data_IF_414066682019
#
_entry.id   IF_414066682019
#
_cell.length_a   1.000
_cell.length_b   1.000
_cell.length_c   1.000
_cell.angle_alpha   90.00
_cell.angle_beta   90.00
_cell.angle_gamma   90.00
#
_symmetry.space_group_name_H-M   'P 1'
#
loop_
_entity.id
_entity.type
_entity.pdbx_description
1 polymer ?
#
# COMPACT_ATOMS: atom_id res chain seq x y z
N UNK A 1 -4.63 18.05 -16.67
CA UNK A 1 -5.20 18.66 -15.55
C UNK A 1 -4.62 18.48 -14.50
N UNK A 2 -3.48 18.33 -13.17
CA UNK A 2 -3.72 18.07 -12.04
C UNK A 2 -5.22 18.33 -11.05
N UNK A 3 -5.73 17.28 -10.43
CA UNK A 3 -7.12 17.89 -10.00
C UNK A 3 -7.17 16.95 -8.60
N UNK A 4 -8.01 17.32 -7.96
CA UNK A 4 -8.18 16.27 -6.42
C UNK A 4 -9.48 15.84 -6.54
N UNK A 5 -9.43 14.19 -6.14
CA UNK A 5 -11.36 14.06 -6.09
C UNK A 5 -11.60 14.62 -4.71
N UNK A 6 -12.64 15.42 -4.39
CA UNK A 6 -13.37 15.77 -3.46
C UNK A 6 -14.81 15.50 -3.49
N UNK A 7 -14.81 14.30 -4.32
CA UNK A 7 -16.89 14.12 -4.00
C UNK A 7 -16.69 12.28 -4.30
N UNK A 8 -17.32 11.90 -3.26
CA UNK A 8 -18.13 10.05 -3.64
C UNK A 8 -17.90 9.75 -5.02
N UNK A 9 -18.60 11.07 -6.28
CA UNK A 9 -18.74 10.34 -7.24
C UNK A 9 -17.35 10.32 -8.12
N UNK A 10 -16.96 11.39 -7.45
CA UNK A 10 -15.53 11.48 -8.35
C UNK A 10 -14.44 10.08 -7.86
N UNK A 11 -14.62 9.86 -6.87
CA UNK A 11 -13.90 8.81 -6.29
C UNK A 11 -14.38 7.51 -6.65
N UNK A 12 -15.70 7.18 -6.97
CA UNK A 12 -16.46 5.94 -7.40
C UNK A 12 -16.23 5.83 -9.20
N UNK A 13 -15.69 7.43 -9.97
CA UNK A 13 -15.40 7.31 -11.24
C UNK A 13 -14.08 7.12 -11.55
N UNK A 14 -13.17 7.56 -10.37
CA UNK A 14 -11.94 6.69 -10.27
C UNK A 14 -11.64 5.38 -9.97
N UNK A 15 -12.56 5.01 -8.76
CA UNK A 15 -12.35 3.39 -8.79
C UNK A 15 -12.32 2.69 -10.16
N UNK A 16 -13.70 2.80 -10.61
CA UNK A 16 -13.53 2.07 -12.15
C UNK A 16 -13.01 2.18 -13.12
N UNK A 17 -12.38 3.30 -13.08
CA UNK A 17 -11.09 3.07 -13.50
C UNK A 17 -10.05 2.86 -13.38
N UNK A 18 -9.45 2.16 -12.33
CA UNK A 18 -8.49 1.58 -12.12
C UNK A 18 -8.81 0.40 -12.03
N UNK A 19 -10.29 -0.15 -12.04
CA UNK A 19 -10.12 -1.55 -12.22
C UNK A 19 -9.44 -2.18 -13.55
N UNK A 20 -9.13 -1.24 -14.62
CA UNK A 20 -8.50 -1.57 -15.89
C UNK A 20 -7.08 -1.57 -16.17
N UNK A 21 -6.79 -1.38 -14.61
CA UNK A 21 -5.16 -1.48 -14.68
C UNK A 21 -4.65 -2.16 -13.33
N UNK A 22 -4.15 -3.50 -13.92
CA UNK A 22 -3.83 -4.68 -13.06
C UNK A 22 -2.79 -4.10 -11.76
N UNK A 23 -1.98 -3.16 -12.42
CA UNK A 23 -0.82 -2.84 -11.34
C UNK A 23 -0.76 -1.86 -10.06
N UNK A 24 -2.49 -1.45 -10.23
CA UNK A 24 -3.30 -0.27 -9.46
C UNK A 24 -3.71 -0.95 -7.68
N UNK A 25 -3.24 -2.59 -7.84
CA UNK A 25 -4.43 -3.17 -6.82
C UNK A 25 -4.63 -2.01 -5.55
N UNK A 26 -3.54 -1.46 -4.91
CA UNK A 26 -2.94 -1.13 -4.02
C UNK A 26 -4.29 0.09 -3.84
N UNK A 27 -3.98 1.14 -4.68
CA UNK A 27 -5.08 2.37 -5.10
C UNK A 27 -6.47 1.93 -5.30
N UNK A 28 -6.76 0.67 -5.93
CA UNK A 28 -8.12 0.25 -5.99
C UNK A 28 -8.60 -0.01 -4.76
N UNK A 29 -8.20 -1.33 -4.08
CA UNK A 29 -8.30 -1.79 -2.50
C UNK A 29 -8.77 -0.41 -1.97
N UNK A 30 -7.26 0.54 -1.73
CA UNK A 30 -7.83 2.06 -0.10
C UNK A 30 -9.29 2.58 -1.45
N UNK A 31 -9.09 2.34 -2.67
CA UNK A 31 -10.60 3.86 -3.14
C UNK A 31 -11.76 2.88 -2.41
N UNK A 32 -11.82 1.38 -3.03
CA UNK A 32 -13.16 0.78 -2.51
C UNK A 32 -13.24 0.53 -0.70
N UNK A 33 -12.08 0.97 0.11
CA UNK A 33 -12.56 1.18 1.39
C UNK A 33 -12.79 2.25 1.56
N UNK A 34 -12.26 3.18 0.87
CA UNK A 34 -12.90 4.62 1.02
C UNK A 34 -14.11 4.73 0.84
N UNK A 35 -14.70 4.16 0.08
CA UNK A 35 -15.80 3.89 -0.49
C UNK A 35 -16.90 3.18 0.29
N UNK A 36 -16.40 2.61 0.99
CA UNK A 36 -17.53 1.80 1.87
C UNK A 36 -17.67 2.64 3.07
N UNK A 37 -17.08 3.85 3.17
CA UNK A 37 -17.08 5.02 4.36
C UNK A 37 -16.33 4.35 5.34
N UNK A 38 -15.40 3.23 5.88
CA UNK A 38 -14.90 3.23 7.01
C UNK A 38 -13.90 3.55 7.21
N UNK A 39 -13.09 5.07 6.08
CA UNK A 39 -12.53 6.11 6.58
C UNK A 39 -13.08 6.88 7.07
N UNK A 40 -12.49 7.76 8.41
CA UNK A 40 -12.69 9.44 8.49
C UNK A 40 -12.40 9.96 6.83
N UNK A 41 -13.54 11.52 6.98
CA UNK A 41 -13.30 12.04 5.31
C UNK A 41 -11.84 12.62 5.23
N UNK A 42 -10.86 12.41 6.24
CA UNK A 42 -9.97 13.23 5.84
C UNK A 42 -8.60 12.14 5.74
N UNK A 43 -8.89 10.45 6.14
CA UNK A 43 -7.91 10.08 5.99
C UNK A 43 -6.87 9.94 4.39
N UNK A 44 -7.44 10.30 3.33
CA UNK A 44 -7.33 9.60 2.37
C UNK A 44 -7.41 10.77 1.18
N UNK A 45 -6.81 11.54 0.52
CA UNK A 45 -6.59 12.00 -0.36
C UNK A 45 -6.39 11.69 -2.32
N UNK A 46 -6.88 12.12 -2.69
CA UNK A 46 -6.77 11.40 -4.17
C UNK A 46 -6.80 12.42 -5.36
N UNK A 47 -5.08 12.88 -5.47
CA UNK A 47 -4.87 14.12 -6.84
C UNK A 47 -4.48 12.80 -8.19
N UNK A 48 -5.43 13.10 -9.14
CA UNK A 48 -5.79 13.08 -10.51
C UNK A 48 -5.05 13.48 -11.67
N UNK A 49 -3.65 13.16 -12.13
CA UNK A 49 -3.88 14.04 -13.41
C UNK A 49 -4.30 13.52 -14.64
N UNK A 50 -4.53 13.40 -15.57
CA UNK A 50 -5.45 12.82 -17.04
C UNK A 50 -4.66 13.94 -18.05
N UNK A 51 -3.66 12.76 -18.72
CA UNK A 51 -2.87 13.43 -20.33
C UNK A 51 -4.59 12.72 -21.60
N UNK A 52 -4.63 14.17 -21.81
CA UNK A 52 -5.44 13.31 -23.36
C UNK A 52 -5.21 12.02 -24.00
N UNK A 53 -6.32 11.58 -24.40
CA UNK A 53 -6.41 9.87 -24.74
C UNK A 53 -5.72 9.11 -23.92
N UNK A 54 -6.30 9.02 -22.37
CA UNK A 54 -6.17 8.36 -21.35
C UNK A 54 -4.51 7.79 -21.33
N UNK A 55 -3.54 8.23 -21.53
CA UNK A 55 -2.59 7.67 -21.66
C UNK A 55 -1.11 7.79 -20.60
N UNK A 56 -1.71 8.82 -19.69
CA UNK A 56 -1.26 8.95 -18.68
C UNK A 56 -2.30 8.91 -17.27
N UNK A 57 -2.00 8.17 -16.27
CA UNK A 57 -3.07 8.45 -15.43
C UNK A 57 -2.11 8.11 -13.90
N UNK A 58 -1.95 9.35 -13.16
CA UNK A 58 -1.42 9.65 -11.93
C UNK A 58 -2.17 9.43 -11.11
N UNK A 59 -2.33 8.27 -10.09
CA UNK A 59 -3.01 8.82 -8.54
C UNK A 59 -1.97 8.99 -7.46
N UNK A 60 -2.75 9.94 -6.89
CA UNK A 60 -1.72 10.54 -6.00
C UNK A 60 -2.41 9.99 -4.96
N UNK A 61 -1.87 9.39 -4.07
CA UNK A 61 -2.72 9.07 -2.47
C UNK A 61 -1.56 9.99 -2.01
N UNK A 62 -2.00 11.20 -0.35
CA UNK A 62 -1.63 11.29 0.55
C UNK A 62 -2.80 11.17 1.61
N UNK A 63 -2.61 9.43 1.47
CA UNK A 63 -3.34 8.96 2.78
C UNK A 63 -2.45 9.46 4.46
N UNK A 64 -3.24 9.87 4.89
CA UNK A 64 -2.41 9.84 6.55
C UNK A 64 -3.12 8.34 7.03
N UNK A 65 -1.68 7.66 6.62
CA UNK A 65 -1.51 5.74 7.46
C UNK A 65 -2.16 6.88 8.92
N UNK A 66 -2.90 6.14 9.47
CA UNK A 66 -3.36 7.09 10.95
C UNK A 66 -2.28 6.48 11.53
N UNK A 67 -0.96 5.73 10.80
CA UNK A 67 0.38 5.30 11.26
C UNK A 67 1.24 6.02 11.77
N UNK A 68 1.69 7.15 10.98
CA UNK A 68 2.87 8.10 10.57
C UNK A 68 2.16 9.61 10.24
N UNK A 69 2.51 10.19 11.31
CA UNK A 69 2.52 11.66 10.85
C UNK A 69 3.25 11.96 9.65
N UNK A 70 3.10 10.96 8.56
CA UNK A 70 3.45 10.85 7.23
C UNK A 70 2.78 10.42 5.99
N UNK A 71 2.19 11.41 5.31
CA UNK A 71 1.74 10.56 3.61
C UNK A 71 2.35 9.89 3.10
N UNK A 72 1.50 8.45 2.83
CA UNK A 72 2.37 7.38 1.89
C UNK A 72 1.55 8.04 0.68
N UNK A 73 2.74 7.86 -0.44
CA UNK A 73 2.34 8.96 -1.24
C UNK A 73 2.34 7.50 -2.56
N UNK A 74 1.15 6.97 -3.11
CA UNK A 74 1.16 6.17 -4.11
C UNK A 74 1.18 6.82 -5.28
N UNK A 75 2.41 6.56 -6.16
CA UNK A 75 2.35 6.84 -7.26
C UNK A 75 1.57 5.95 -8.17
N UNK A 76 0.60 6.11 -9.16
CA UNK A 76 0.55 4.57 -9.94
C UNK A 76 0.50 5.74 -11.74
N UNK A 77 0.84 4.97 -12.22
CA UNK A 77 1.64 5.50 -14.05
C UNK A 77 1.58 3.91 -15.04
N UNK A 78 0.91 4.24 -16.34
CA UNK A 78 0.86 3.07 -17.11
C UNK A 78 1.57 3.13 -18.07
N UNK A 79 2.22 4.24 -18.81
CA UNK A 79 3.81 4.58 -19.28
C UNK A 79 4.21 5.78 -19.09
N UNK A 80 5.31 6.30 -19.23
CA UNK A 80 5.90 7.85 -18.96
C UNK A 80 5.90 9.20 -18.63
N UNK A 81 5.60 8.42 -17.09
CA UNK A 81 5.32 9.30 -16.11
C UNK A 81 6.56 10.42 -15.66
N UNK A 82 8.24 9.87 -16.28
CA UNK A 82 9.01 10.77 -15.61
C UNK A 82 9.01 11.91 -16.16
N UNK A 83 9.18 11.80 -17.34
CA UNK A 83 8.78 13.09 -18.52
C UNK A 83 7.59 14.03 -18.16
N UNK A 84 6.71 13.53 -18.05
CA UNK A 84 5.14 14.56 -17.74
C UNK A 84 5.67 14.76 -16.18
N UNK A 85 6.15 13.89 -15.54
CA UNK A 85 6.33 14.60 -14.02
C UNK A 85 7.55 15.91 -14.27
N UNK A 86 8.49 15.96 -14.80
CA UNK A 86 9.38 16.65 -14.75
C UNK A 86 9.05 18.00 -15.95
N UNK A 87 8.01 17.63 -17.10
CA UNK A 87 7.32 18.83 -18.01
C UNK A 87 6.49 19.41 -17.56
N UNK A 88 5.58 18.73 -16.66
CA UNK A 88 4.61 19.61 -15.74
C UNK A 88 4.60 19.97 -14.57
N UNK A 89 5.77 19.83 -14.27
CA UNK A 89 6.08 20.24 -12.44
C UNK A 89 5.12 19.60 -11.45
N UNK A 90 4.39 18.25 -12.00
CA UNK A 90 3.97 17.43 -11.15
C UNK A 90 4.87 17.46 -9.47
N UNK A 91 5.46 17.70 -9.24
CA UNK A 91 6.46 17.37 -7.95
C UNK A 91 5.55 18.25 -7.06
N UNK A 92 5.30 19.58 -7.68
CA UNK A 92 4.15 20.93 -6.49
C UNK A 92 3.50 20.06 -5.90
N UNK A 93 2.90 19.08 -5.94
CA UNK A 93 2.20 18.44 -4.98
C UNK A 93 2.90 17.80 -3.63
N UNK A 94 3.94 17.28 -4.24
CA UNK A 94 4.74 17.00 -3.03
C UNK A 94 5.09 18.27 -1.66
N UNK A 95 5.39 18.93 -2.62
CA UNK A 95 5.27 20.29 -1.65
C UNK A 95 3.93 20.92 -0.74
N UNK A 96 3.04 20.69 -1.51
CA UNK A 96 1.53 19.98 -0.48
C UNK A 96 1.18 19.55 0.21
N UNK A 97 2.10 18.13 0.53
CA UNK A 97 2.14 16.92 1.63
C UNK A 97 2.79 17.55 2.42
N UNK A 98 3.21 18.35 2.71
CA UNK A 98 4.10 19.40 3.86
C UNK A 98 4.75 18.35 5.30
N UNK A 99 5.08 17.40 4.91
CA UNK A 99 5.50 15.73 5.71
C UNK A 99 6.37 14.91 4.71
N UNK A 100 7.19 14.09 5.71
CA UNK A 100 7.62 12.92 5.00
C UNK A 100 7.12 11.91 4.21
N UNK A 101 7.28 11.58 2.88
CA UNK A 101 6.44 11.18 2.28
C UNK A 101 6.99 9.57 2.06
N UNK A 102 5.99 8.70 2.10
CA UNK A 102 6.60 7.11 1.53
C UNK A 102 6.43 6.69 0.42
N UNK A 103 7.32 6.34 -0.42
CA UNK A 103 6.79 6.01 -1.83
C UNK A 103 6.59 4.78 -2.07
N UNK A 104 5.88 3.92 -2.14
CA UNK A 104 5.53 2.55 -2.64
C UNK A 104 5.48 2.46 -4.24
N UNK A 105 6.44 1.35 -4.71
CA UNK A 105 5.22 1.00 -6.23
C UNK A 105 6.01 1.75 -7.20
N UNK A 106 6.98 1.82 -7.71
CA UNK A 106 7.35 1.92 -9.24
C UNK A 106 8.49 2.39 -9.43
N UNK A 107 9.17 1.27 -10.10
CA UNK A 107 11.18 1.14 -10.49
C UNK A 107 11.18 2.38 -11.37
N UNK A 108 9.93 2.65 -12.09
CA UNK A 108 10.48 3.83 -13.22
C UNK A 108 10.57 5.48 -12.56
N UNK A 109 9.83 5.53 -11.46
CA UNK A 109 9.88 6.99 -10.97
C UNK A 109 10.84 6.83 -9.79
N UNK A 110 11.03 5.71 -9.46
CA UNK A 110 12.01 5.20 -8.16
C UNK A 110 13.61 6.72 -8.54
N UNK A 111 14.62 7.03 -9.21
CA UNK A 111 15.26 7.81 -9.94
C UNK A 111 14.66 9.21 -9.64
N UNK A 112 13.61 9.52 -10.14
CA UNK A 112 13.02 10.89 -9.71
C UNK A 112 12.68 11.11 -8.73
N UNK A 113 12.37 10.20 -7.50
CA UNK A 113 11.69 10.42 -6.62
C UNK A 113 13.24 10.62 -5.75
N UNK A 114 14.32 9.99 -5.95
CA UNK A 114 15.43 10.10 -5.23
C UNK A 114 16.06 11.28 -5.92
N UNK A 115 16.29 11.72 -6.86
CA UNK A 115 16.51 13.08 -7.13
C UNK A 115 15.46 14.36 -6.37
N UNK A 116 14.10 14.42 -6.21
CA UNK A 116 13.81 15.07 -5.21
C UNK A 116 13.58 14.88 -3.94
N UNK A 117 13.84 14.08 -3.28
CA UNK A 117 14.19 13.53 -1.95
C UNK A 117 15.17 14.12 -1.11
N UNK A 118 16.69 13.84 -2.16
CA UNK A 118 18.29 13.95 -1.88
C UNK A 118 18.03 15.59 -1.66
N UNK A 119 17.27 16.05 -2.73
CA UNK A 119 17.37 17.91 -2.78
C UNK A 119 16.76 18.50 -1.80
N UNK A 120 15.55 17.63 -1.37
CA UNK A 120 15.12 18.26 -0.41
C UNK A 120 15.19 18.30 1.30
N UNK A 121 16.20 16.77 1.19
CA UNK A 121 16.67 16.60 2.38
C UNK A 121 18.03 15.68 2.39
N UNK A 122 18.71 16.41 1.82
CA UNK A 122 20.27 15.65 1.84
C UNK A 122 21.17 15.34 3.30
N UNK A 123 20.43 15.94 4.47
CA UNK A 123 20.57 14.50 5.42
C UNK A 123 20.15 13.82 6.01
N UNK A 124 19.33 12.91 5.30
CA UNK A 124 18.43 11.68 5.63
C UNK A 124 18.99 10.68 4.96
N UNK A 125 19.99 9.89 5.31
CA UNK A 125 20.56 8.41 4.50
C UNK A 125 19.21 7.83 4.62
N UNK A 126 18.91 7.72 3.63
CA UNK A 126 17.52 6.42 2.93
C UNK A 126 18.62 4.77 2.93
N UNK A 127 17.39 4.06 3.38
CA UNK A 127 18.06 2.24 2.74
C UNK A 127 16.72 1.95 1.91
N UNK A 128 16.86 1.46 0.83
CA UNK A 128 15.62 0.97 0.30
C UNK A 128 15.71 -0.22 0.28
N UNK A 129 14.92 -1.08 0.87
CA UNK A 129 15.16 -2.47 0.66
C UNK A 129 13.89 -3.39 -0.50
N UNK A 130 14.42 -3.67 -1.30
CA UNK A 130 13.43 -4.65 -2.37
C UNK A 130 12.43 -5.02 -1.75
N UNK A 131 11.39 -5.70 -1.78
CA UNK A 131 10.31 -6.17 -1.13
C UNK A 131 9.38 -7.19 -2.20
N UNK A 132 9.02 -8.07 -1.90
CA UNK A 132 7.94 -9.37 -2.69
C UNK A 132 6.61 -8.94 -2.06
N UNK A 133 5.62 -7.98 -2.70
CA UNK A 133 4.25 -8.10 -2.32
C UNK A 133 3.89 -9.38 -2.17
N UNK A 134 3.04 -10.13 -1.05
CA UNK A 134 2.32 -10.85 -1.59
C UNK A 134 0.93 -10.62 -0.06
N UNK A 135 -0.33 -11.45 -1.10
CA UNK A 135 -1.79 -10.70 -0.10
C UNK A 135 -2.38 -12.37 -0.28
N UNK A 136 -3.77 -12.32 0.76
CA UNK A 136 -4.60 -13.23 0.70
C UNK A 136 -6.15 -12.93 -0.30
N UNK A 137 -6.33 -13.79 -1.22
CA UNK A 137 -7.92 -13.85 -1.14
C UNK A 137 -8.85 -14.25 -0.75
N UNK A 138 -9.97 -13.56 -0.74
CA UNK A 138 -11.12 -14.32 0.52
C UNK A 138 -11.38 -15.61 0.23
N UNK A 139 -10.73 -16.45 -0.88
CA UNK A 139 -10.80 -17.37 -0.68
C UNK A 139 -9.58 -18.43 -0.28
N UNK A 140 -8.31 -17.55 -0.21
CA UNK A 140 -7.40 -18.38 0.89
C UNK A 140 -7.83 -17.69 2.38
N UNK A 141 -8.06 -17.00 2.41
CA UNK A 141 -8.62 -16.43 3.75
C UNK A 141 -9.75 -17.65 4.53
N UNK A 142 -10.52 -18.12 3.58
CA UNK A 142 -11.83 -19.10 4.29
C UNK A 142 -11.19 -20.14 4.10
N UNK A 143 -10.05 -20.90 3.02
CA UNK A 143 -9.46 -22.15 3.35
C UNK A 143 -8.19 -22.30 4.37
N UNK A 144 -7.86 -21.04 4.85
CA UNK A 144 -7.01 -21.16 6.08
C UNK A 144 -7.79 -20.87 7.13
N UNK A 145 -9.25 -20.39 7.78
CA UNK A 145 -10.08 -20.55 8.48
C UNK A 145 -10.46 -22.32 8.70
N UNK A 146 -11.21 -22.40 7.43
CA UNK A 146 -11.35 -23.60 7.78
C UNK A 146 -10.10 -25.19 8.20
N UNK A 147 -9.27 -24.98 7.44
CA UNK A 147 -8.21 -25.73 8.12
C UNK A 147 -7.70 -25.49 9.62
N UNK A 148 -7.64 -23.94 10.03
CA UNK A 148 -7.05 -24.01 11.68
C UNK A 148 -8.36 -24.34 12.27
N UNK A 149 -9.70 -24.12 11.80
CA UNK A 149 -11.16 -24.76 12.45
C UNK A 149 -11.15 -26.49 12.65
N UNK A 150 -10.08 -26.91 11.48
CA UNK A 150 -10.91 -28.36 11.47
C UNK A 150 -9.29 -29.02 11.68
N UNK A 151 -8.00 -28.64 11.31
CA UNK A 151 -7.20 -29.35 11.27
C UNK A 151 -5.85 -28.76 12.12
N UNK A 152 -5.81 -27.63 12.79
CA UNK A 152 -4.51 -27.48 14.20
C UNK A 152 -5.01 -27.54 15.42
N UNK A 153 -4.61 -28.99 15.91
CA UNK A 153 -5.24 -29.46 17.21
C UNK A 153 -4.06 -28.26 18.00
N UNK A 154 -4.86 -26.83 18.57
CA UNK A 154 -4.12 -26.38 19.58
C UNK A 154 -3.49 -26.62 20.91
N UNK A 155 -2.16 -26.32 20.86
CA UNK A 155 -1.94 -26.57 22.59
C UNK A 155 -2.99 -27.03 23.38
N UNK A 156 -3.44 -27.42 24.50
CA UNK A 156 -3.42 -27.21 25.81
C UNK A 156 -3.48 -25.90 26.20
N UNK A 157 -4.73 -25.07 26.39
CA UNK A 157 -4.61 -23.84 26.51
C UNK A 157 -4.69 -22.27 25.42
N UNK A 158 -4.85 -22.75 24.58
CA UNK A 158 -4.42 -21.90 23.27
C UNK A 158 -6.41 -22.01 22.72
N UNK A 159 -6.86 -21.01 21.88
CA UNK A 159 -8.08 -21.23 21.26
C UNK A 159 -8.13 -20.04 20.27
N UNK A 160 -8.60 -20.23 19.17
CA UNK A 160 -8.94 -18.90 18.24
C UNK A 160 -9.96 -18.04 18.98
N UNK A 161 -9.71 -16.90 18.73
CA UNK A 161 -11.00 -16.10 18.88
C UNK A 161 -10.94 -15.02 18.07
N UNK A 162 -12.86 -14.50 17.38
CA UNK A 162 -12.85 -13.60 16.49
C UNK A 162 -12.91 -12.44 17.29
N UNK A 163 -13.24 -12.48 18.38
CA UNK A 163 -13.33 -11.04 18.89
C UNK A 163 -11.88 -10.34 19.56
N UNK A 164 -11.05 -10.16 18.81
CA UNK A 164 -9.90 -9.46 19.27
C UNK A 164 -10.05 -8.43 20.00
N UNK A 165 -10.10 -8.15 21.42
CA UNK A 165 -9.97 -7.30 22.27
C UNK A 165 -9.44 -5.78 22.10
N UNK A 166 -9.54 -4.87 22.30
CA UNK A 166 -8.54 -3.18 22.43
C UNK A 166 -7.25 -3.86 23.24
N UNK A 167 -7.31 -4.96 23.43
CA UNK A 167 -5.62 -5.42 24.94
C UNK A 167 -5.46 -5.61 23.84
N UNK A 168 -5.94 -7.21 23.07
CA UNK A 168 -4.89 -7.94 22.09
C UNK A 168 -4.45 -6.87 20.92
N UNK A 169 -5.31 -5.75 20.74
CA UNK A 169 -4.70 -4.78 20.07
C UNK A 169 -3.28 -4.01 20.27
N UNK A 170 -3.54 -3.92 21.54
CA UNK A 170 -2.58 -2.94 22.15
C UNK A 170 -0.68 -4.60 22.40
N UNK A 171 -1.50 -4.99 22.79
CA UNK A 171 -0.44 -6.29 22.56
C UNK A 171 -0.06 -6.77 21.74
N UNK A 172 -0.53 -6.74 20.64
CA UNK A 172 -0.04 -7.29 18.78
C UNK A 172 0.89 -5.52 18.24
N UNK A 173 0.05 -4.62 18.71
CA UNK A 173 1.42 -3.24 18.08
C UNK A 173 2.53 -3.22 18.84
N UNK A 174 2.58 -3.46 20.30
CA UNK A 174 3.51 -3.42 21.53
C UNK A 174 4.91 -4.34 20.75
N UNK A 175 3.96 -5.72 20.12
CA UNK A 175 5.18 -6.58 19.71
C UNK A 175 5.90 -6.34 17.94
N UNK A 176 5.25 -5.53 17.38
CA UNK A 176 5.88 -5.30 16.17
C UNK A 176 6.87 -4.15 16.13
N UNK A 177 7.76 -4.21 16.09
CA UNK A 177 9.08 -3.57 16.21
C UNK A 177 8.96 -2.02 15.30
N UNK A 178 7.79 -1.58 14.28
CA UNK A 178 7.62 -0.73 13.36
C UNK A 178 6.29 -0.06 13.43
N UNK A 179 5.35 -0.88 14.42
CA UNK A 179 4.11 -0.94 14.34
C UNK A 179 3.56 0.35 15.28
N UNK A 180 2.49 0.72 14.62
CA UNK A 180 2.09 2.47 15.48
C UNK A 180 0.45 1.90 15.87
N UNK A 181 0.06 2.76 16.60
CA UNK A 181 -1.68 2.53 16.80
C UNK A 181 -2.68 2.58 15.84
N UNK A 182 -2.39 2.95 14.25
CA UNK A 182 -2.77 2.89 13.56
C UNK A 182 -3.12 1.57 12.57
N UNK A 183 -2.46 0.30 13.00
CA UNK A 183 -2.32 -0.82 12.27
C UNK A 183 -3.77 -2.02 13.36
N UNK A 184 -3.94 -1.21 14.46
CA UNK A 184 -5.44 -1.89 15.37
C UNK A 184 -6.23 -0.90 14.38
N UNK A 185 -6.48 0.05 13.59
CA UNK A 185 -7.68 0.91 13.24
C UNK A 185 -7.95 -0.14 11.89
N UNK A 186 -6.77 -0.25 10.95
CA UNK A 186 -6.39 -1.14 9.48
C UNK A 186 -7.04 -2.46 10.06
N UNK A 187 -6.80 -2.87 11.10
CA UNK A 187 -7.63 -4.70 11.54
C UNK A 187 -9.04 -4.79 11.20
N UNK A 188 -9.39 -3.61 12.30
CA UNK A 188 -11.29 -3.36 12.44
C UNK A 188 -12.15 -3.14 11.09
N UNK A 189 -11.22 -3.05 10.26
CA UNK A 189 -11.79 -2.48 9.15
C UNK A 189 -11.99 -3.69 7.83
N UNK A 190 -11.16 -4.70 8.51
CA UNK A 190 -11.82 -5.78 7.28
C UNK A 190 -10.64 -5.53 6.02
N UNK A 191 -9.58 -4.83 6.13
CA UNK A 191 -8.77 -4.57 5.10
C UNK A 191 -7.93 -6.26 4.87
N UNK A 192 -7.72 -6.53 3.72
CA UNK A 192 -6.94 -7.67 2.60
C UNK A 192 -5.77 -7.95 3.45
N UNK A 193 -5.20 -9.04 3.78
CA UNK A 193 -4.04 -9.28 4.63
C UNK A 193 -2.90 -9.28 3.69
N UNK A 194 -2.15 -8.18 4.07
CA UNK A 194 -0.87 -8.20 3.03
C UNK A 194 0.04 -8.30 3.96
N UNK A 195 1.34 -8.73 3.34
CA UNK A 195 2.77 -8.66 3.99
C UNK A 195 3.92 -8.19 2.56
N UNK A 196 5.01 -8.05 3.22
CA UNK A 196 6.35 -7.50 2.20
C UNK A 196 7.33 -8.32 2.50
N UNK A 197 8.03 -9.28 2.05
CA UNK A 197 8.78 -10.39 2.24
C UNK A 197 10.44 -9.77 1.33
N UNK A 198 11.29 -9.01 2.26
CA UNK A 198 12.86 -8.54 1.76
C UNK A 198 13.11 -9.74 0.48
N UNK A 199 13.59 -8.90 -1.10
CA UNK A 199 14.01 -9.90 -2.05
C UNK A 199 15.44 -10.82 -1.69
N UNK A 200 16.24 -10.18 -0.35
CA UNK A 200 17.05 -10.36 0.32
C UNK A 200 16.59 -12.00 0.80
N UNK A 201 15.70 -12.05 1.48
CA UNK A 201 15.13 -13.09 2.40
C UNK A 201 14.74 -13.94 1.45
N UNK A 202 15.45 -14.74 0.33
CA UNK A 202 15.02 -16.04 -0.58
C UNK A 202 14.36 -17.09 0.30
N UNK A 203 14.66 -17.27 1.40
CA UNK A 203 14.27 -18.40 2.30
C UNK A 203 12.39 -18.42 2.67
N UNK A 204 12.72 -17.59 2.82
CA UNK A 204 10.70 -16.61 3.35
C UNK A 204 9.79 -16.26 2.08
N UNK A 205 10.97 -15.68 0.97
CA UNK A 205 10.29 -15.46 -0.34
C UNK A 205 9.75 -17.16 -0.68
N UNK A 206 10.65 -17.76 -0.76
CA UNK A 206 10.46 -18.94 -1.60
C UNK A 206 9.20 -19.75 -0.87
N UNK A 207 9.31 -19.55 0.44
CA UNK A 207 8.40 -20.67 1.33
C UNK A 207 7.18 -19.74 0.97
N UNK A 208 6.97 -18.38 1.08
CA UNK A 208 5.54 -18.04 0.37
C UNK A 208 5.41 -18.08 -0.76
N UNK A 209 5.63 -18.00 -2.21
CA UNK A 209 5.72 -18.23 -3.28
C UNK A 209 4.64 -20.07 -3.34
N UNK A 210 5.80 -20.74 -2.13
CA UNK A 210 5.22 -22.19 -2.42
C UNK A 210 3.84 -22.52 -1.69
N UNK A 211 3.80 -21.25 -0.97
CA UNK A 211 2.12 -20.69 -0.30
C UNK A 211 1.04 -21.41 -0.75
N UNK A 212 -0.03 -22.16 -0.34
CA UNK A 212 -1.51 -22.36 -0.78
C UNK A 212 -2.00 -21.19 -0.21
N UNK A 213 -1.65 -20.49 1.35
CA UNK A 213 -2.49 -19.23 1.18
C UNK A 213 -2.31 -17.89 1.19
N UNK A 214 -1.09 -17.58 0.31
CA UNK A 214 -0.18 -16.28 -0.18
C UNK A 214 -0.12 -16.25 -2.06
N UNK A 215 -0.61 -15.10 -2.41
CA UNK A 215 -0.14 -15.06 -3.24
C UNK A 215 0.82 -14.06 -3.93
N UNK A 216 1.84 -14.15 -4.52
CA UNK A 216 3.10 -13.31 -5.38
C UNK A 216 2.38 -12.62 -5.51
N UNK A 217 2.33 -11.37 -5.53
CA UNK A 217 1.69 -10.04 -6.55
C UNK A 217 2.49 -10.15 -8.07
N UNK A 218 1.94 -9.87 -9.00
CA UNK A 218 2.71 -10.73 -9.93
C UNK A 218 1.76 -9.44 -11.18
N UNK A 219 2.44 -8.20 -12.03
CA UNK A 219 2.38 -8.00 -13.61
C UNK A 219 2.28 -8.86 -14.64
N UNK A 220 2.60 -8.07 -15.90
CA UNK A 220 2.65 -8.87 -17.02
C UNK A 220 4.12 -9.21 -17.51
N UNK A 221 5.04 -8.77 -16.20
CA UNK A 221 6.42 -9.26 -16.54
C UNK A 221 7.06 -10.00 -15.13
N UNK A 222 6.29 -9.78 -14.49
CA UNK A 222 6.79 -11.25 -13.04
C UNK A 222 5.52 -10.49 -11.84
N UNK A 223 6.78 -11.13 -11.06
CA UNK A 223 6.67 -10.62 -9.26
C UNK A 223 6.99 -9.41 -9.69
N UNK A 224 5.84 -7.61 -8.77
CA UNK A 224 6.18 -6.93 -8.75
C UNK A 224 6.98 -6.31 -7.39
N UNK A 225 7.59 -5.72 -7.30
CA UNK A 225 9.04 -5.62 -6.47
C UNK A 225 8.55 -3.96 -5.69
N UNK A 226 8.26 -4.28 -4.59
CA UNK A 226 8.13 -2.45 -3.91
C UNK A 226 9.39 -1.84 -3.02
N UNK A 227 9.67 -0.90 -2.97
CA UNK A 227 10.77 -0.45 -2.24
C UNK A 227 10.81 -0.16 -1.00
N UNK A 228 10.98 -0.70 0.10
CA UNK A 228 10.39 0.20 1.71
C UNK A 228 11.72 0.79 1.62
N UNK A 229 11.28 2.11 2.11
CA UNK A 229 12.33 2.91 3.01
C UNK A 229 12.31 3.47 4.40
N UNK A 230 13.79 2.31 4.78
CA UNK A 230 14.68 2.46 6.06
C UNK A 230 15.25 3.81 6.21
N UNK A 231 15.08 4.63 7.68
CA UNK A 231 16.47 5.06 7.99
C UNK A 231 17.95 4.25 7.99
N UNK A 232 18.78 4.82 7.62
CA UNK A 232 20.25 4.28 7.57
C UNK A 232 20.79 4.40 8.96
#
# INVERSE_FOLDING_TARGET
MLRECKTKKELQDLFEKTKSFPNFLNVHSDIAVTLENDFPEHCSRYFVYEEKNGALFVILFAGFSISSHRPELFLCCNLIAEKIFKEKDLWKVFDQLNSKIEISNIPNLWTLYNEWFEFRFPSINLLFVPCFKFYMTKEQQNLLAEECINGISLVDGYYFDDNISEKDMEIMVETWKFCDNSESEIMRKGMVPYKFVETSNFAVAESNIRSKYWTCWKDMNGPVIQYWMQPK
#
